data_IF_224285048919
#
_entry.id   IF_224285048919
#
_cell.length_a   1.000
_cell.length_b   1.000
_cell.length_c   1.000
_cell.angle_alpha   90.00
_cell.angle_beta   90.00
_cell.angle_gamma   90.00
#
_symmetry.space_group_name_H-M   'P 1'
#
loop_
_entity.id
_entity.type
_entity.pdbx_description
1 polymer ?
#
# COMPACT_ATOMS: atom_id res chain seq x y z
N UNK A 1 11.18 -8.20 15.87
CA UNK A 1 10.24 -8.98 14.92
C UNK A 1 8.56 -7.80 14.92
N UNK A 2 8.44 -7.45 16.19
CA UNK A 2 7.07 -6.49 15.87
C UNK A 2 6.98 -4.95 14.85
N UNK A 3 8.12 -4.49 14.98
CA UNK A 3 8.54 -3.49 13.99
C UNK A 3 8.34 -3.73 12.28
N UNK A 4 8.74 -4.91 12.01
CA UNK A 4 8.68 -5.41 10.25
C UNK A 4 6.99 -6.45 10.35
N UNK A 5 6.25 -6.53 11.43
CA UNK A 5 5.14 -6.83 11.50
C UNK A 5 4.17 -5.68 10.99
N UNK A 6 4.53 -4.52 11.31
CA UNK A 6 3.68 -2.91 11.90
C UNK A 6 3.90 -2.39 10.84
N UNK A 7 5.67 -2.46 9.68
CA UNK A 7 5.71 -2.49 8.25
C UNK A 7 5.18 -3.08 7.37
N UNK A 8 5.12 -4.58 7.38
CA UNK A 8 4.37 -5.19 6.86
C UNK A 8 3.00 -4.67 6.51
N UNK A 9 2.21 -4.88 7.39
CA UNK A 9 0.65 -4.43 7.75
C UNK A 9 0.56 -3.09 6.84
N UNK A 10 1.67 -2.16 7.31
CA UNK A 10 1.72 -1.00 6.72
C UNK A 10 1.44 -0.68 5.47
N UNK A 11 2.64 -1.33 4.45
CA UNK A 11 2.62 -1.65 3.18
C UNK A 11 1.60 -2.24 2.56
N UNK A 12 0.86 -3.42 3.32
CA UNK A 12 0.08 -4.09 2.33
C UNK A 12 -1.43 -3.34 2.40
N UNK A 13 -1.73 -2.23 3.37
CA UNK A 13 -2.95 -1.47 3.50
C UNK A 13 -2.79 -0.70 2.53
N UNK A 14 -1.40 0.09 2.52
CA UNK A 14 -0.98 1.30 1.40
C UNK A 14 -1.40 0.89 0.02
N UNK A 15 -0.97 -0.20 -0.05
CA UNK A 15 -0.76 -0.95 -1.86
C UNK A 15 -1.72 -1.11 -2.26
N UNK A 16 -2.99 -1.40 -1.34
CA UNK A 16 -4.09 -1.63 -1.87
C UNK A 16 -5.06 -0.16 -2.01
N UNK A 17 -5.38 0.76 -1.49
CA UNK A 17 -5.42 2.37 -1.50
C UNK A 17 -4.91 2.83 -2.90
N UNK A 18 -3.73 2.63 -2.78
CA UNK A 18 -2.92 3.11 -3.95
C UNK A 18 -3.32 2.65 -5.34
N UNK A 19 -3.50 0.73 -5.11
CA UNK A 19 -4.11 0.48 -6.62
C UNK A 19 -5.44 0.92 -6.32
N UNK A 20 -6.00 0.78 -5.68
CA UNK A 20 -7.79 1.45 -5.55
C UNK A 20 -7.61 2.72 -6.60
N UNK A 21 -6.95 4.06 -6.10
CA UNK A 21 -7.35 5.09 -6.33
C UNK A 21 -6.54 4.99 -7.84
N UNK A 22 -5.57 4.44 -8.48
CA UNK A 22 -5.10 4.12 -9.71
C UNK A 22 -6.11 3.62 -10.74
N UNK A 23 -6.59 2.44 -9.98
CA UNK A 23 -7.72 1.85 -11.08
C UNK A 23 -8.87 2.67 -11.02
N UNK A 24 -9.35 3.59 -9.85
CA UNK A 24 -10.29 4.56 -10.20
C UNK A 24 -9.92 5.58 -11.25
N UNK A 25 -8.46 6.14 -11.46
CA UNK A 25 -8.59 7.14 -12.25
C UNK A 25 -8.68 7.11 -13.99
N UNK A 26 -9.01 7.99 -14.39
CA UNK A 26 -9.52 7.78 -15.91
C UNK A 26 -9.15 9.00 -16.69
N UNK A 27 -7.80 10.15 -15.92
CA UNK A 27 -7.20 10.74 -16.89
C UNK A 27 -5.66 9.68 -17.14
N UNK A 28 -5.44 9.25 -18.44
CA UNK A 28 -4.68 8.50 -18.88
C UNK A 28 -3.01 9.33 -18.89
N UNK A 29 -3.00 10.72 -18.55
CA UNK A 29 -1.72 11.61 -18.26
C UNK A 29 -1.04 11.14 -17.41
N UNK A 30 -2.19 11.26 -16.28
CA UNK A 30 -1.69 11.45 -14.60
C UNK A 30 -1.31 9.51 -14.63
N UNK A 31 -2.12 8.94 -14.80
CA UNK A 31 -1.94 7.39 -14.05
C UNK A 31 -1.01 6.92 -15.31
N UNK A 32 -0.22 7.63 -16.75
CA UNK A 32 0.79 6.83 -16.66
C UNK A 32 2.14 7.57 -15.82
N UNK A 33 2.15 8.60 -15.35
CA UNK A 33 3.10 9.80 -14.54
C UNK A 33 3.29 8.56 -13.27
N UNK A 34 2.00 8.84 -12.69
CA UNK A 34 1.77 7.87 -11.36
C UNK A 34 2.19 6.23 -11.41
N UNK A 35 2.17 5.62 -12.21
CA UNK A 35 2.83 4.40 -12.20
C UNK A 35 3.67 4.50 -12.57
N UNK A 36 4.97 5.43 -13.46
CA UNK A 36 5.65 5.81 -13.29
C UNK A 36 6.67 5.66 -11.75
N UNK A 37 6.07 6.63 -11.41
CA UNK A 37 6.42 7.73 -9.77
C UNK A 37 6.17 5.93 -8.91
N UNK A 38 5.40 5.39 -8.74
CA UNK A 38 4.65 4.10 -7.81
C UNK A 38 6.07 3.03 -8.21
N UNK A 39 6.28 2.75 -9.45
CA UNK A 39 6.95 1.71 -9.81
C UNK A 39 8.51 2.08 -9.24
N UNK A 40 8.84 3.25 -9.04
CA UNK A 40 10.16 3.07 -8.36
C UNK A 40 10.02 3.45 -6.78
N UNK A 41 9.32 3.89 -6.48
CA UNK A 41 8.31 4.15 -4.90
C UNK A 41 8.71 2.50 -3.95
N UNK A 42 7.50 2.22 -4.59
CA UNK A 42 7.39 0.80 -4.02
C UNK A 42 8.26 -0.29 -4.59
N UNK A 43 9.26 -0.15 -5.19
CA UNK A 43 10.47 -1.05 -5.52
C UNK A 43 11.50 -0.62 -4.23
N UNK A 44 11.85 0.43 -4.08
CA UNK A 44 12.69 0.70 -2.70
C UNK A 44 11.76 0.32 -1.11
N UNK A 45 10.76 0.75 -1.24
CA UNK A 45 9.46 0.49 -0.20
C UNK A 45 10.23 -1.64 0.29
N UNK A 46 9.65 -1.64 -1.04
CA UNK A 46 9.44 -3.44 -0.65
C UNK A 46 11.30 -3.58 -0.80
N UNK A 47 12.31 -3.44 -1.38
CA UNK A 47 13.50 -3.82 -1.52
C UNK A 47 14.20 -3.39 0.20
N UNK A 48 13.57 -2.26 0.74
CA UNK A 48 13.94 -1.88 1.99
C UNK A 48 13.34 -3.36 3.14
N UNK A 49 11.93 -3.42 3.19
CA UNK A 49 11.10 -4.74 3.71
C UNK A 49 11.80 -6.10 3.23
N UNK A 50 12.08 -6.23 2.22
CA UNK A 50 12.24 -7.39 1.85
C UNK A 50 13.70 -8.19 2.64
N UNK A 51 15.27 -7.00 2.51
CA UNK A 51 15.94 -7.19 3.19
C UNK A 51 16.22 -7.71 4.73
N UNK A 52 14.57 -6.42 5.83
CA UNK A 52 14.62 -7.11 6.96
C UNK A 52 13.97 -8.79 6.66
N UNK A 53 12.68 -9.29 6.08
CA UNK A 53 12.48 -10.16 5.93
C UNK A 53 13.63 -11.30 5.91
N UNK A 54 14.48 -11.35 4.91
CA UNK A 54 15.42 -11.92 4.65
C UNK A 54 16.38 -12.03 6.30
N UNK A 55 16.72 -10.99 6.69
CA UNK A 55 17.40 -11.08 7.95
C UNK A 55 16.83 -11.80 9.28
N UNK A 56 15.44 -11.64 9.34
CA UNK A 56 14.17 -12.66 10.07
C UNK A 56 14.68 -13.72 10.23
N UNK A 57 14.64 -14.77 11.23
CA UNK A 57 14.40 -16.17 11.34
C UNK A 57 13.49 -16.59 11.17
N UNK A 58 12.45 -16.09 10.69
CA UNK A 58 11.10 -16.84 9.79
C UNK A 58 11.66 -18.09 8.61
N UNK A 59 10.42 -18.93 9.18
CA UNK A 59 10.43 -20.03 7.96
C UNK A 59 10.57 -19.58 6.54
N UNK A 60 10.88 -20.65 5.52
CA UNK A 60 11.11 -20.19 4.43
C UNK A 60 9.33 -19.84 3.99
N UNK A 61 8.32 -20.68 4.61
CA UNK A 61 6.69 -20.37 4.16
C UNK A 61 6.52 -19.33 4.59
N UNK A 62 6.81 -18.13 5.46
CA UNK A 62 6.69 -17.16 5.83
C UNK A 62 6.74 -16.50 5.14
N UNK A 63 8.25 -16.57 4.63
CA UNK A 63 9.01 -15.56 3.72
C UNK A 63 8.13 -15.12 2.70
N UNK A 64 7.70 -16.83 1.78
CA UNK A 64 7.27 -17.31 0.84
C UNK A 64 5.81 -16.48 0.52
N UNK A 65 5.23 -16.70 2.11
CA UNK A 65 3.32 -16.16 2.43
C UNK A 65 3.54 -14.75 1.88
N UNK A 66 4.81 -13.37 2.95
CA UNK A 66 4.88 -12.39 2.70
C UNK A 66 5.29 -11.88 1.58
N UNK A 67 6.11 -12.39 0.55
CA UNK A 67 6.87 -11.72 -0.51
C UNK A 67 5.11 -12.29 -1.71
N UNK A 68 4.50 -12.72 -1.41
CA UNK A 68 3.11 -13.54 -2.37
C UNK A 68 2.18 -11.93 -1.86
N UNK A 69 2.24 -11.90 -0.82
CA UNK A 69 0.83 -10.99 -0.11
C UNK A 69 1.59 -9.65 -1.01
N UNK A 70 2.55 -9.07 -1.00
CA UNK A 70 3.40 -7.81 -1.28
C UNK A 70 2.79 -7.74 -3.18
N UNK A 71 3.73 -8.68 -3.51
CA UNK A 71 3.03 -9.04 -4.78
C UNK A 71 1.20 -8.58 -5.54
N UNK A 72 0.91 -9.49 -4.42
CA UNK A 72 -0.75 -9.56 -5.50
C UNK A 72 -1.57 -7.92 -4.74
N UNK A 73 -1.08 -7.43 -3.66
CA UNK A 73 -1.76 -6.56 -3.10
C UNK A 73 -2.18 -5.14 -4.17
N UNK A 74 -1.21 -4.73 -4.73
CA UNK A 74 -0.89 -3.64 -5.79
C UNK A 74 -2.28 -3.98 -6.61
N UNK A 75 -2.07 -4.99 -7.98
CA UNK A 75 -2.95 -4.87 -8.38
C UNK A 75 -4.16 -5.50 -7.80
N UNK A 76 -4.28 -6.16 -6.72
CA UNK A 76 -5.62 -6.25 -6.08
C UNK A 76 -6.39 -5.07 -6.43
N UNK A 77 -5.81 -3.98 -5.77
CA UNK A 77 -6.26 -2.81 -5.22
C UNK A 77 -6.84 -2.22 -6.68
N UNK A 78 -6.29 -2.66 -7.94
CA UNK A 78 -5.92 -1.80 -9.36
C UNK A 78 -7.54 -2.54 -9.98
N UNK A 79 -7.50 -3.59 -9.37
CA UNK A 79 -8.55 -4.32 -10.41
C UNK A 79 -10.14 -3.81 -9.41
N UNK A 80 -10.03 -3.79 -8.17
CA UNK A 80 -11.10 -3.35 -7.16
C UNK A 80 -11.19 -1.79 -7.89
N UNK A 81 -10.25 -1.26 -7.94
CA UNK A 81 -10.40 0.14 -8.82
C UNK A 81 -11.48 0.28 -10.15
N UNK A 82 -11.12 -0.42 -10.40
CA UNK A 82 -11.47 -0.37 -12.20
C UNK A 82 -13.03 -1.27 -11.86
N UNK A 83 -13.18 -2.10 -10.76
CA UNK A 83 -14.27 -2.26 -10.94
C UNK A 83 -15.26 -1.41 -9.88
N UNK A 84 -14.99 -0.92 -9.40
CA UNK A 84 -15.67 0.14 -8.31
C UNK A 84 -16.49 1.74 -9.80
N UNK A 85 -15.52 1.51 -10.41
CA UNK A 85 -15.04 2.98 -11.32
C UNK A 85 -16.29 1.92 -12.84
N UNK A 86 -16.33 0.93 -12.83
CA UNK A 86 -17.50 0.33 -13.40
C UNK A 86 -19.08 0.30 -12.83
N UNK A 87 -19.06 0.01 -12.35
CA UNK A 87 -20.33 -0.04 -10.90
C UNK A 87 -20.36 1.82 -10.67
N UNK A 88 -20.04 2.36 -10.48
CA UNK A 88 -20.36 3.60 -10.35
C UNK A 88 -20.30 4.55 -11.68
N UNK A 89 -20.90 5.92 -11.71
CA UNK A 89 -20.47 7.05 -13.17
C UNK A 89 -19.60 7.55 -12.94
N UNK A 90 -18.02 7.70 -13.65
CA UNK A 90 -16.79 8.47 -13.41
C UNK A 90 -17.10 9.77 -13.37
N UNK A 91 -16.16 10.06 -12.50
CA UNK A 91 -16.32 11.17 -11.54
C UNK A 91 -17.59 11.46 -10.84
N UNK A 92 -18.55 10.54 -10.25
CA UNK A 92 -19.95 10.62 -9.38
C UNK A 92 -18.91 11.59 -8.02
N UNK A 93 -19.24 12.43 -7.48
CA UNK A 93 -18.74 12.86 -6.08
C UNK A 93 -19.03 12.28 -5.05
N UNK A 94 -19.98 10.55 -5.06
CA UNK A 94 -19.82 9.85 -3.89
C UNK A 94 -18.49 8.68 -4.01
N UNK A 95 -17.94 8.52 -5.64
CA UNK A 95 -16.80 7.93 -5.81
C UNK A 95 -15.38 9.06 -5.13
N UNK A 96 -15.48 10.13 -5.22
CA UNK A 96 -14.30 10.33 -5.55
C UNK A 96 -14.17 11.00 -3.44
N UNK A 97 -15.71 11.30 -2.95
CA UNK A 97 -15.69 11.29 -1.33
C UNK A 97 -15.00 10.19 -0.99
N UNK A 98 -15.61 9.44 -1.32
CA UNK A 98 -15.22 7.63 -0.30
C UNK A 98 -13.70 7.40 -1.19
N UNK A 99 -13.15 7.74 -2.17
CA UNK A 99 -11.80 7.43 -1.98
C UNK A 99 -11.28 8.18 -1.53
N UNK A 100 -11.05 9.38 -1.52
CA UNK A 100 -10.32 10.51 -0.60
C UNK A 100 -10.57 10.52 0.83
N UNK A 101 -11.62 10.28 1.37
CA UNK A 101 -11.99 9.74 3.12
C UNK A 101 -11.00 8.46 3.26
N UNK A 102 -11.16 7.41 2.17
CA UNK A 102 -10.08 6.33 2.43
C UNK A 102 -8.68 6.65 2.36
N UNK A 103 -8.32 7.87 1.60
CA UNK A 103 -6.94 8.01 1.59
C UNK A 103 -6.25 8.58 2.85
N UNK A 104 -7.42 9.89 2.97
CA UNK A 104 -7.17 10.52 3.88
C UNK A 104 -6.82 10.21 4.92
N UNK A 105 -7.83 9.23 5.73
CA UNK A 105 -7.68 8.14 6.93
C UNK A 105 -6.67 7.25 6.61
N UNK A 106 -6.39 6.34 5.57
CA UNK A 106 -4.97 6.01 5.51
C UNK A 106 -3.92 6.60 5.50
N UNK A 107 -3.95 7.98 5.03
CA UNK A 107 -2.93 8.81 5.42
C UNK A 107 -2.40 9.18 6.61
N UNK A 108 -3.34 9.16 7.95
CA UNK A 108 -3.16 9.78 8.98
C UNK A 108 -2.67 8.53 9.69
N UNK A 109 -3.33 7.71 9.69
CA UNK A 109 -2.84 5.98 10.36
C UNK A 109 -1.46 5.43 10.11
N UNK A 110 -0.93 5.63 8.43
CA UNK A 110 0.33 5.31 8.04
C UNK A 110 1.06 6.29 9.29
N UNK A 111 0.69 7.53 8.98
CA UNK A 111 1.77 8.49 9.98
C UNK A 111 1.77 7.89 11.37
N UNK A 112 0.83 7.68 11.85
CA UNK A 112 0.78 7.53 13.16
C UNK A 112 1.59 5.92 13.64
N UNK A 113 1.57 5.53 12.45
CA UNK A 113 2.18 4.31 13.22
C UNK A 113 3.45 3.66 12.45
N UNK A 114 3.61 4.65 11.53
CA UNK A 114 5.22 4.86 10.95
C UNK A 114 6.02 5.33 11.80
N UNK A 115 6.24 6.78 11.99
CA UNK A 115 6.69 8.36 12.49
C UNK A 115 6.03 8.08 14.01
N UNK A 116 5.70 7.89 14.47
CA UNK A 116 5.05 7.73 15.78
C UNK A 116 5.33 6.15 16.26
N UNK A 117 4.92 4.91 15.80
CA UNK A 117 4.78 3.47 16.38
C UNK A 117 6.85 3.09 16.32
N UNK A 118 7.01 3.67 15.12
CA UNK A 118 8.49 3.70 14.91
C UNK A 118 9.29 3.72 15.53
N UNK A 119 8.87 4.83 16.38
CA UNK A 119 10.09 6.00 17.06
C UNK A 119 9.69 5.57 18.35
N UNK A 120 8.19 5.12 19.12
CA UNK A 120 8.20 4.52 20.35
C UNK A 120 8.62 3.06 20.42
N UNK A 121 8.63 2.32 19.16
CA UNK A 121 9.40 1.22 19.18
C UNK A 121 10.70 1.09 19.33
N UNK A 122 11.25 2.07 18.69
CA UNK A 122 12.81 2.32 19.06
C UNK A 122 13.56 2.70 20.44
N UNK A 123 12.79 3.45 21.19
CA UNK A 123 12.90 3.59 22.28
C UNK A 123 12.70 2.72 23.53
N UNK A 124 12.19 0.94 22.89
CA UNK A 124 12.54 -0.20 23.65
C UNK A 124 12.92 -1.01 23.39
N UNK A 125 13.25 -0.65 21.85
CA UNK A 125 14.55 -1.87 21.17
C UNK A 125 15.90 -1.79 21.70
#
# INVERSE_FOLDING_TARGET
YALVQVLELGIIVHSIVIGLSLGASNNTCSIKRLIAALCFHQMFERMGLGGCILQAEYKFIKKAATAFFFSVTTPFGIALGLGLASSYKENSPRLLITVGLLNASYSYIAVLLGAGGMSLMANWA
#
